data_IF_694355354790
#
_entry.id   IF_694355354790
#
_cell.length_a   1.000
_cell.length_b   1.000
_cell.length_c   1.000
_cell.angle_alpha   90.00
_cell.angle_beta   90.00
_cell.angle_gamma   90.00
#
_symmetry.space_group_name_H-M   'P 1'
#
loop_
_entity.id
_entity.type
_entity.pdbx_description
1 polymer ?
#
# COMPACT_ATOMS: atom_id res chain seq x y z
N UNK A 1 0.85 -1.28 -13.08
CA UNK A 1 0.83 -2.61 -13.65
C UNK A 1 0.09 -3.49 -12.73
N UNK A 2 -1.16 -4.37 -12.85
CA UNK A 2 -2.27 -4.55 -12.00
C UNK A 2 -3.03 -3.98 -11.15
N UNK A 3 -2.34 -2.76 -10.43
CA UNK A 3 -3.17 -1.87 -9.77
C UNK A 3 -3.79 -0.81 -10.21
N UNK A 4 -3.31 0.21 -11.04
CA UNK A 4 -3.86 0.86 -12.40
C UNK A 4 -5.29 0.46 -13.34
N UNK A 5 -5.04 -0.71 -13.30
CA UNK A 5 -6.16 -1.42 -14.28
C UNK A 5 -6.83 -1.78 -13.62
N UNK A 6 -7.20 -2.74 -12.24
CA UNK A 6 -8.11 -2.20 -11.49
C UNK A 6 -8.72 -1.36 -11.13
N UNK A 7 -8.06 -0.16 -10.86
CA UNK A 7 -8.41 1.58 -10.38
C UNK A 7 -9.29 2.22 -11.55
N UNK A 8 -9.51 1.66 -12.82
CA UNK A 8 -10.43 2.18 -13.52
C UNK A 8 -11.91 1.85 -13.69
N UNK A 9 -12.61 0.49 -12.78
CA UNK A 9 -13.47 0.30 -12.85
C UNK A 9 -14.42 0.95 -11.72
N UNK A 10 -14.09 1.69 -10.67
CA UNK A 10 -14.90 1.72 -9.20
C UNK A 10 -15.59 0.44 -9.11
N UNK A 11 -14.68 -0.84 -8.99
CA UNK A 11 -15.91 -1.88 -8.14
C UNK A 11 -14.99 -2.06 -7.42
N UNK A 12 -14.88 -1.34 -5.93
CA UNK A 12 -13.99 -1.83 -4.97
C UNK A 12 -14.55 -2.82 -4.21
N UNK A 13 -15.65 -3.61 -4.10
CA UNK A 13 -16.24 -4.78 -3.39
C UNK A 13 -15.80 -5.82 -4.18
N UNK A 14 -15.85 -5.72 -5.30
CA UNK A 14 -15.10 -6.94 -6.34
C UNK A 14 -13.76 -7.38 -6.25
N UNK A 15 -13.37 -5.94 -6.22
CA UNK A 15 -11.54 -6.27 -5.86
C UNK A 15 -11.13 -6.38 -4.93
N UNK A 16 -12.15 -6.36 -3.27
CA UNK A 16 -11.68 -6.79 -2.25
C UNK A 16 -11.89 -8.08 -2.06
N UNK A 17 -13.06 -9.04 -2.42
CA UNK A 17 -13.39 -10.06 -2.49
C UNK A 17 -12.62 -10.87 -3.16
N UNK A 18 -12.06 -10.61 -4.78
CA UNK A 18 -11.03 -10.80 -5.17
C UNK A 18 -9.56 -11.31 -4.71
N UNK A 19 -9.47 -10.18 -3.65
CA UNK A 19 -7.98 -9.93 -3.04
C UNK A 19 -8.09 -11.48 -2.07
N UNK A 20 -9.36 -11.28 -1.38
CA UNK A 20 -9.57 -12.10 -0.46
C UNK A 20 -9.82 -13.49 -0.49
N UNK A 21 -10.01 -13.65 -2.37
CA UNK A 21 -9.85 -15.29 -2.36
C UNK A 21 -8.33 -15.79 -2.76
N UNK A 22 -7.88 -14.64 -3.58
CA UNK A 22 -6.26 -14.81 -3.69
C UNK A 22 -5.67 -15.23 -2.55
N UNK A 23 -5.81 -14.41 -1.34
CA UNK A 23 -5.17 -14.56 0.20
C UNK A 23 -5.56 -15.78 0.05
N UNK A 24 -6.66 -16.61 -0.05
CA UNK A 24 -6.93 -18.16 0.78
C UNK A 24 -6.50 -18.87 -0.07
N UNK A 25 -6.21 -18.82 -1.18
CA UNK A 25 -5.15 -19.89 -2.30
C UNK A 25 -3.67 -19.95 -1.78
N UNK A 26 -3.54 -18.61 -1.75
CA UNK A 26 -2.09 -18.55 -1.66
C UNK A 26 -1.34 -19.00 -0.60
N UNK A 27 -0.52 -20.00 -1.13
CA UNK A 27 0.14 -20.73 -0.11
C UNK A 27 1.94 -20.35 0.51
N UNK A 28 2.26 -20.23 1.33
CA UNK A 28 3.06 -20.34 2.13
C UNK A 28 4.40 -20.29 0.96
N UNK A 29 4.40 -20.81 0.17
CA UNK A 29 5.69 -21.00 -0.80
C UNK A 29 5.56 -19.68 -1.81
N UNK A 30 4.39 -19.28 -2.04
CA UNK A 30 4.23 -18.26 -2.81
C UNK A 30 3.98 -16.75 -2.35
N UNK A 31 5.00 -16.36 -1.09
CA UNK A 31 4.87 -15.35 0.03
C UNK A 31 5.07 -14.01 -0.72
N UNK A 32 5.89 -13.67 -1.97
CA UNK A 32 6.21 -12.30 -2.60
C UNK A 32 4.51 -12.32 -3.60
N UNK A 33 4.14 -13.35 -3.76
CA UNK A 33 2.90 -13.12 -4.05
C UNK A 33 1.62 -12.53 -3.20
N UNK A 34 1.46 -13.30 -2.15
CA UNK A 34 0.83 -12.78 -0.95
C UNK A 34 1.03 -10.88 -0.29
N UNK A 35 2.02 -10.73 -0.76
CA UNK A 35 2.83 -9.51 0.16
C UNK A 35 1.80 -8.45 -1.32
N UNK A 36 2.29 -8.81 -2.48
CA UNK A 36 1.51 -7.76 -3.38
C UNK A 36 -0.05 -7.78 -3.25
N UNK A 37 -0.68 -9.33 -3.05
CA UNK A 37 -1.89 -9.22 -3.06
C UNK A 37 -2.52 -8.19 -1.46
N UNK A 38 -1.68 -8.47 -0.46
CA UNK A 38 -1.99 -7.73 0.70
C UNK A 38 -2.35 -5.71 0.58
N UNK A 39 -0.93 -5.57 -0.57
CA UNK A 39 -0.97 -3.82 -0.48
C UNK A 39 -2.04 -3.65 -1.27
N UNK A 40 -2.21 -4.62 -2.66
CA UNK A 40 -3.60 -3.78 -3.78
C UNK A 40 -4.84 -4.05 -2.74
N UNK A 41 -4.94 -5.23 -1.95
CA UNK A 41 -5.80 -4.75 -0.48
C UNK A 41 -6.06 -3.79 0.23
N UNK A 42 -5.10 -3.04 0.31
CA UNK A 42 -4.83 -1.89 1.42
C UNK A 42 -5.65 -0.77 -0.18
N UNK A 43 -4.66 -0.45 -0.99
CA UNK A 43 -4.96 0.59 -2.25
C UNK A 43 -6.70 0.26 -2.03
N UNK A 44 -6.99 -0.48 -2.20
CA UNK A 44 -9.05 -0.26 -2.51
C UNK A 44 -9.45 -0.15 -1.85
N UNK A 45 -9.21 -1.08 -0.05
CA UNK A 45 -9.52 -0.39 0.98
C UNK A 45 -9.49 1.19 1.51
N UNK A 46 -8.62 1.79 0.87
CA UNK A 46 -8.21 3.01 1.09
C UNK A 46 -9.11 3.91 0.32
N UNK A 47 -9.97 3.58 -0.80
CA UNK A 47 -10.70 4.71 -1.42
C UNK A 47 -11.85 4.77 -0.99
N UNK A 48 -12.57 3.84 -0.32
CA UNK A 48 -14.26 3.72 0.24
C UNK A 48 -13.63 4.79 1.30
N UNK A 49 -15.12 5.37 1.84
CA UNK A 49 -14.95 6.25 3.03
C UNK A 49 -15.46 5.51 3.88
N UNK A 50 -14.63 6.09 4.97
CA UNK A 50 -14.86 6.00 6.66
C UNK A 50 -14.66 4.44 7.28
N UNK A 51 -15.74 3.47 7.11
CA UNK A 51 -15.27 2.12 8.08
C UNK A 51 -14.49 1.21 7.60
N UNK A 52 -14.17 1.63 6.50
CA UNK A 52 -12.76 0.62 5.55
C UNK A 52 -11.38 1.09 6.09
N UNK A 53 -11.08 2.27 6.59
CA UNK A 53 -9.98 2.60 7.05
C UNK A 53 -8.79 1.93 7.86
N UNK A 54 -9.22 1.44 8.87
CA UNK A 54 -8.76 0.43 9.70
C UNK A 54 -8.77 -1.03 8.73
N UNK A 55 -9.27 -1.72 8.18
CA UNK A 55 -9.20 -2.72 7.18
C UNK A 55 -7.64 -2.18 5.85
N UNK A 56 -7.77 -1.11 5.49
CA UNK A 56 -6.47 -0.77 4.63
C UNK A 56 -5.46 -0.98 5.24
N UNK A 57 -5.31 0.11 7.02
CA UNK A 57 -4.13 0.14 7.60
C UNK A 57 -3.45 -1.24 7.92
N UNK A 58 -4.49 -2.32 8.42
CA UNK A 58 -4.19 -3.42 9.02
C UNK A 58 -3.20 -4.32 7.07
N UNK A 59 -3.74 -4.06 6.61
CA UNK A 59 -3.44 -5.23 5.00
C UNK A 59 -2.50 -4.28 4.60
N UNK A 60 -1.80 -2.96 4.81
CA UNK A 60 -0.78 -2.58 4.40
C UNK A 60 0.37 -2.54 5.39
N UNK A 61 0.32 -3.02 6.83
CA UNK A 61 0.83 -2.92 8.04
C UNK A 61 1.31 -4.45 7.57
N UNK A 62 0.70 -5.75 7.26
CA UNK A 62 0.54 -7.03 6.83
C UNK A 62 1.55 -7.03 5.90
N UNK A 63 1.44 -6.28 4.47
CA UNK A 63 2.08 -6.69 3.66
C UNK A 63 3.47 -5.99 4.08
N UNK A 64 3.91 -4.82 4.64
CA UNK A 64 4.91 -4.01 4.69
C UNK A 64 5.76 -5.30 5.56
N UNK A 65 4.92 -5.78 6.87
CA UNK A 65 5.70 -6.84 7.65
C UNK A 65 6.67 -8.27 6.69
N UNK A 66 5.93 -8.61 5.48
CA UNK A 66 6.06 -9.64 5.16
C UNK A 66 7.16 -9.42 3.82
N UNK A 67 6.55 -8.06 2.98
CA UNK A 67 7.85 -7.73 1.98
C UNK A 67 9.16 -7.16 3.08
N UNK A 68 9.01 -7.34 4.14
CA UNK A 68 10.16 -6.61 5.23
C UNK A 68 11.20 -8.14 5.03
N UNK A 69 10.55 -8.92 5.87
CA UNK A 69 11.05 -10.62 5.67
C UNK A 69 11.34 -10.91 4.68
N UNK A 70 10.48 -10.72 3.34
CA UNK A 70 11.22 -11.24 1.84
C UNK A 70 11.98 -10.44 1.18
N UNK A 71 12.55 -9.11 1.97
CA UNK A 71 13.62 -8.15 1.60
C UNK A 71 12.77 -7.30 0.09
N UNK A 72 11.50 -7.32 -0.13
CA UNK A 72 11.14 -6.28 -0.75
C UNK A 72 10.86 -4.98 -1.12
N UNK A 73 12.08 -4.47 -0.84
CA UNK A 73 11.95 -2.88 -0.47
C UNK A 73 11.25 -1.88 -1.67
N UNK A 74 11.13 -2.06 -2.76
CA UNK A 74 9.80 -1.16 -3.52
C UNK A 74 8.84 -1.81 -2.92
N UNK A 75 8.15 -2.54 -2.53
CA UNK A 75 7.06 -3.16 -1.89
C UNK A 75 6.66 -2.53 -0.54
N UNK A 76 7.88 -2.55 -0.33
CA UNK A 76 7.43 -1.62 1.43
C UNK A 76 7.72 -0.17 1.08
N UNK A 77 8.36 0.60 -0.19
CA UNK A 77 7.92 1.96 -0.23
C UNK A 77 6.20 1.88 -0.52
N UNK A 78 6.10 1.11 -1.58
CA UNK A 78 4.43 1.29 -2.03
C UNK A 78 3.65 1.24 -0.42
N UNK A 79 3.98 0.65 0.40
CA UNK A 79 3.38 0.04 1.46
C UNK A 79 3.08 1.83 2.43
N UNK A 80 3.95 1.85 2.30
CA UNK A 80 4.57 3.46 3.18
C UNK A 80 3.93 4.66 2.60
N UNK A 81 3.95 4.55 1.30
CA UNK A 81 2.96 5.54 0.54
C UNK A 81 1.22 5.30 0.87
N UNK A 82 0.94 4.49 0.74
CA UNK A 82 -0.17 4.10 1.15
C UNK A 82 -1.00 4.20 2.81
N UNK A 83 -0.29 3.80 3.60
CA UNK A 83 -0.19 4.44 4.83
C UNK A 83 -0.09 5.64 5.04
N UNK A 84 0.83 6.61 4.28
CA UNK A 84 0.94 7.65 4.40
C UNK A 84 -0.46 8.69 4.05
N UNK A 85 -0.72 8.09 2.66
CA UNK A 85 -2.01 8.62 2.17
C UNK A 85 -3.17 8.17 3.78
N UNK A 86 -3.44 7.18 3.35
CA UNK A 86 -4.60 7.07 4.72
C UNK A 86 -4.39 7.33 6.32
N UNK A 87 -3.14 7.87 7.02
CA UNK A 87 -2.78 9.06 7.89
C UNK A 87 -3.48 10.37 7.63
N UNK A 88 -3.21 10.58 6.39
CA UNK A 88 -3.76 12.16 6.06
C UNK A 88 -4.75 12.48 6.38
N UNK A 89 -5.65 11.41 5.53
CA UNK A 89 -6.87 11.51 5.22
C UNK A 89 -7.99 10.99 6.87
N UNK A 90 -7.11 10.43 7.81
CA UNK A 90 -7.72 10.47 9.10
C UNK A 90 -6.96 11.57 9.85
N UNK A 91 -6.39 12.93 9.51
CA UNK A 91 -5.85 13.52 10.15
C UNK A 91 -4.93 13.63 11.66
N UNK A 92 -4.02 12.48 11.03
CA UNK A 92 -3.12 11.95 11.83
C UNK A 92 -2.06 12.69 10.50
N UNK A 93 -1.62 13.36 10.90
CA UNK A 93 -0.28 14.56 10.13
C UNK A 93 0.81 13.85 10.26
N UNK A 94 1.12 13.35 11.70
CA UNK A 94 2.75 13.29 11.87
C UNK A 94 3.11 11.94 11.60
N UNK A 95 2.04 10.80 11.73
CA UNK A 95 2.29 9.93 11.29
C UNK A 95 2.49 9.65 9.63
N UNK A 96 1.05 10.18 8.80
CA UNK A 96 2.02 10.42 7.37
C UNK A 96 2.94 11.11 6.82
N UNK A 97 3.47 12.05 7.87
CA UNK A 97 5.10 12.11 7.42
C UNK A 97 5.88 11.26 7.59
N UNK A 98 5.98 10.71 8.80
CA UNK A 98 6.77 9.39 9.08
C UNK A 98 7.05 8.54 8.12
N UNK A 99 5.70 7.96 7.41
CA UNK A 99 5.10 7.15 6.56
C UNK A 99 5.89 7.76 5.32
N UNK A 100 5.07 8.95 4.74
CA UNK A 100 5.68 9.40 3.40
C UNK A 100 7.41 9.80 3.19
N UNK A 101 8.08 9.95 4.46
CA UNK A 101 9.43 10.03 4.58
C UNK A 101 10.12 8.82 4.38
N UNK A 102 9.88 7.71 5.02
CA UNK A 102 9.90 6.45 4.60
C UNK A 102 10.19 5.69 3.58
N UNK A 103 9.20 5.97 2.66
CA UNK A 103 8.79 6.17 1.35
C UNK A 103 9.98 6.69 0.42
N UNK A 104 10.23 7.79 0.48
CA UNK A 104 11.15 8.83 0.23
C UNK A 104 12.68 8.24 0.43
N UNK A 105 13.09 7.74 1.55
CA UNK A 105 14.19 7.16 1.13
C UNK A 105 14.69 5.90 0.48
N UNK A 106 13.48 4.66 0.80
CA UNK A 106 13.08 3.54 0.00
C UNK A 106 13.51 3.36 -1.68
N UNK A 107 12.83 4.81 -1.69
CA UNK A 107 12.63 5.42 -3.31
C UNK A 107 14.00 6.04 -3.38
N UNK A 108 14.73 6.78 -2.89
CA UNK A 108 16.03 7.47 -3.40
C UNK A 108 16.99 6.59 -2.73
N UNK A 109 17.35 5.04 -2.10
CA UNK A 109 18.05 4.40 -2.22
C UNK A 109 18.44 3.45 -3.11
N UNK A 110 16.59 3.37 -3.79
CA UNK A 110 16.60 2.38 -5.03
C UNK A 110 16.92 3.20 -6.53
N UNK A 111 17.05 4.33 -6.58
CA UNK A 111 17.18 5.37 -7.39
C UNK A 111 15.58 4.89 -8.56
N UNK A 112 14.27 5.01 -7.73
CA UNK A 112 13.21 5.21 -8.00
C UNK A 112 12.73 6.42 -8.74
N UNK A 113 13.09 7.25 -9.27
CA UNK A 113 12.81 8.72 -9.39
C UNK A 113 11.80 8.94 -10.00
N UNK A 114 10.43 8.13 -10.64
CA UNK A 114 9.70 8.07 -11.28
C UNK A 114 8.16 8.43 -10.18
N UNK A 115 8.70 7.92 -8.89
CA UNK A 115 7.52 8.35 -7.77
C UNK A 115 7.77 9.09 -6.41
N UNK A 116 8.87 9.53 -6.64
CA UNK A 116 9.33 10.99 -5.90
C UNK A 116 8.65 12.00 -5.93
N UNK A 117 8.57 12.70 -6.48
CA UNK A 117 7.66 14.09 -7.56
C UNK A 117 5.93 13.78 -6.43
N UNK A 118 5.52 12.60 -6.68
CA UNK A 118 4.25 12.67 -5.87
C UNK A 118 4.02 12.32 -4.21
N UNK A 119 5.30 11.93 -3.70
CA UNK A 119 5.50 11.28 -2.85
C UNK A 119 5.93 12.86 -2.02
N UNK A 120 7.07 13.47 -2.48
CA UNK A 120 7.90 14.80 -2.05
C UNK A 120 6.43 15.63 -2.05
N UNK A 121 5.37 15.90 -2.82
CA UNK A 121 4.32 16.69 -2.92
C UNK A 121 3.06 16.47 -1.70
N UNK A 122 2.70 15.21 -1.26
CA UNK A 122 2.57 15.06 -0.39
C UNK A 122 2.29 15.81 0.77
N UNK A 123 4.32 15.27 1.12
CA UNK A 123 5.20 15.71 2.26
C UNK A 123 5.03 16.61 2.83
N UNK A 124 5.24 17.52 1.97
CA UNK A 124 5.15 19.55 1.72
C UNK A 124 3.28 19.97 1.97
N UNK A 125 2.47 18.97 2.43
CA UNK A 125 1.25 19.79 2.93
C UNK A 125 1.09 19.34 4.19
#
# INVERSE_FOLDING_TARGET
>A
MLSEAYLLTGRSEEGLALTERALKIADARQRSFRALVLQLRGEIAARRDSPETERAEHSYHEALALAAELGMRPLQAHCHVGLGGLCARSGRQEQARDHLSAAVDLYRAMQMTFWLPQVESALCR
#
